data_IF_250068855275
#
_entry.id   IF_250068855275
#
_cell.length_a   1.000
_cell.length_b   1.000
_cell.length_c   1.000
_cell.angle_alpha   90.00
_cell.angle_beta   90.00
_cell.angle_gamma   90.00
#
_symmetry.space_group_name_H-M   'P 1'
#
loop_
_entity.id
_entity.type
_entity.pdbx_description
1 polymer ?
#
# COMPACT_ATOMS: atom_id res chain seq x y z
N UNK A 1 -28.67 30.62 20.49
CA UNK A 1 -28.35 29.41 21.01
C UNK A 1 -27.04 29.29 20.68
N UNK A 2 -26.33 28.93 21.15
CA UNK A 2 -25.23 28.62 21.02
C UNK A 2 -24.72 27.14 20.43
N UNK A 3 -24.40 26.13 19.89
CA UNK A 3 -24.46 24.92 19.75
C UNK A 3 -22.78 24.24 19.28
N UNK A 4 -22.48 23.12 19.86
CA UNK A 4 -21.19 22.68 18.95
C UNK A 4 -21.96 21.26 18.41
N UNK A 5 -21.62 20.91 17.34
CA UNK A 5 -22.20 19.58 16.87
C UNK A 5 -20.84 19.10 15.97
N UNK A 6 -20.79 17.56 16.24
CA UNK A 6 -19.77 16.63 16.21
C UNK A 6 -20.85 15.79 14.89
N UNK A 7 -20.18 15.58 13.65
CA UNK A 7 -20.61 14.59 12.82
C UNK A 7 -19.62 13.79 12.63
N UNK A 8 -19.46 12.36 13.12
CA UNK A 8 -18.32 11.25 13.02
C UNK A 8 -18.56 10.84 11.81
N UNK A 9 -17.19 10.36 10.86
CA UNK A 9 -16.99 9.43 10.08
C UNK A 9 -18.02 9.31 8.71
N UNK A 10 -18.63 11.05 8.70
CA UNK A 10 -18.81 11.02 6.85
C UNK A 10 -18.45 10.68 6.24
N UNK A 11 -19.43 9.46 5.51
CA UNK A 11 -18.83 9.51 3.84
C UNK A 11 -19.51 9.74 2.97
N UNK A 12 -20.47 10.56 2.96
CA UNK A 12 -21.25 11.65 1.92
C UNK A 12 -22.03 12.18 2.42
N UNK A 13 -21.88 13.52 1.56
CA UNK A 13 -22.86 15.12 1.78
C UNK A 13 -24.45 14.57 2.63
N UNK A 14 -24.97 14.17 1.86
CA UNK A 14 -26.41 13.93 2.08
C UNK A 14 -26.84 13.66 3.56
N UNK A 15 -25.76 12.87 4.26
CA UNK A 15 -25.86 11.99 5.31
C UNK A 15 -25.93 13.45 5.97
N UNK A 16 -24.94 14.76 5.94
CA UNK A 16 -25.48 15.72 7.04
C UNK A 16 -26.57 16.74 6.58
N UNK A 17 -26.79 16.83 4.67
CA UNK A 17 -27.67 17.58 5.21
C UNK A 17 -29.07 16.94 5.11
N UNK A 18 -29.49 15.84 5.39
CA UNK A 18 -30.72 15.00 6.08
C UNK A 18 -30.81 15.46 7.19
N UNK A 19 -29.70 15.71 8.08
CA UNK A 19 -29.78 15.82 9.66
C UNK A 19 -30.01 17.40 9.83
N UNK A 20 -29.38 18.25 9.35
CA UNK A 20 -29.14 19.88 9.35
C UNK A 20 -30.38 20.64 8.47
N UNK A 21 -30.34 20.02 7.66
CA UNK A 21 -30.99 20.84 6.21
C UNK A 21 -30.75 21.89 6.04
N UNK A 22 -30.69 22.96 6.25
CA UNK A 22 -29.84 24.35 6.03
C UNK A 22 -29.25 24.89 7.17
N UNK A 23 -28.11 25.44 6.55
CA UNK A 23 -26.91 25.79 7.92
C UNK A 23 -27.69 27.70 8.52
N UNK A 24 -29.20 28.18 7.90
CA UNK A 24 -29.17 29.33 8.42
C UNK A 24 -29.72 29.49 9.51
N UNK A 25 -30.32 28.20 9.99
CA UNK A 25 -30.65 28.54 11.91
C UNK A 25 -29.42 28.12 12.88
N UNK A 26 -28.22 27.96 12.46
CA UNK A 26 -26.81 28.08 13.36
C UNK A 26 -26.53 29.62 13.27
N UNK A 27 -26.55 29.96 14.96
CA UNK A 27 -25.29 31.31 14.96
C UNK A 27 -24.54 31.49 14.51
N UNK A 28 -23.30 32.40 14.34
CA UNK A 28 -22.40 32.96 14.03
C UNK A 28 -21.39 31.88 15.13
N UNK A 29 -21.61 32.37 16.24
CA UNK A 29 -20.97 31.50 17.34
C UNK A 29 -20.84 29.91 17.83
N UNK A 30 -21.83 29.29 16.68
CA UNK A 30 -21.87 27.90 16.81
C UNK A 30 -20.98 27.04 15.85
N UNK A 31 -20.45 26.37 16.18
CA UNK A 31 -19.64 25.43 15.58
C UNK A 31 -19.68 23.84 15.22
N UNK A 32 -19.24 23.37 14.19
CA UNK A 32 -19.53 22.40 13.48
C UNK A 32 -18.34 21.60 13.23
N UNK A 33 -17.70 20.43 13.87
CA UNK A 33 -16.69 19.25 13.37
C UNK A 33 -17.11 18.15 12.83
N UNK A 34 -16.83 18.12 11.58
CA UNK A 34 -16.71 17.11 10.78
C UNK A 34 -15.64 16.05 10.51
N UNK A 35 -15.70 14.49 10.97
CA UNK A 35 -14.78 13.81 10.86
C UNK A 35 -15.26 13.09 9.48
N UNK A 36 -14.28 12.96 8.87
CA UNK A 36 -14.09 11.93 7.48
C UNK A 36 -12.66 11.24 6.85
N UNK A 37 -12.71 10.17 6.42
CA UNK A 37 -11.65 9.76 5.71
C UNK A 37 -11.71 10.26 4.50
N UNK A 38 -12.50 11.15 3.78
CA UNK A 38 -12.27 11.72 2.17
C UNK A 38 -12.55 12.99 2.18
N UNK A 39 -11.59 13.62 1.52
CA UNK A 39 -11.36 15.22 1.69
C UNK A 39 -12.07 16.00 0.62
N UNK A 40 -12.62 14.76 -0.34
CA UNK A 40 -14.30 15.16 -0.99
C UNK A 40 -15.26 15.62 -0.54
N UNK A 41 -15.81 14.80 0.53
CA UNK A 41 -16.77 14.93 1.35
C UNK A 41 -16.52 16.96 1.57
N UNK A 42 -15.85 17.25 2.64
CA UNK A 42 -15.59 18.49 2.77
C UNK A 42 -15.32 19.86 1.81
N UNK A 43 -14.55 19.20 0.88
CA UNK A 43 -14.59 20.12 -0.05
C UNK A 43 -16.25 20.13 -1.07
N UNK A 44 -17.23 19.27 -1.15
CA UNK A 44 -18.46 19.69 -1.57
C UNK A 44 -19.40 19.88 -0.89
N UNK A 45 -18.94 19.78 0.80
CA UNK A 45 -19.57 20.60 1.67
C UNK A 45 -19.20 22.53 1.73
N UNK A 46 -17.66 23.14 1.06
CA UNK A 46 -17.70 24.11 1.26
C UNK A 46 -16.99 24.29 2.68
N UNK A 47 -16.48 23.61 3.50
CA UNK A 47 -15.55 23.50 4.69
C UNK A 47 -14.60 24.81 4.78
N UNK A 48 -14.77 25.74 5.37
CA UNK A 48 -13.41 26.42 5.26
C UNK A 48 -12.03 25.93 6.27
N UNK A 49 -12.15 25.14 7.08
CA UNK A 49 -11.06 25.21 7.83
C UNK A 49 -10.54 23.59 7.63
N UNK A 50 -9.60 22.68 6.86
CA UNK A 50 -9.32 21.48 7.33
C UNK A 50 -8.21 20.91 8.09
N UNK A 51 -8.24 20.55 8.91
CA UNK A 51 -6.99 19.92 9.83
C UNK A 51 -6.67 17.98 9.48
N UNK A 52 -6.00 18.35 8.99
CA UNK A 52 -5.74 16.65 8.43
C UNK A 52 -4.64 16.37 9.64
N UNK A 53 -5.40 15.16 9.96
CA UNK A 53 -5.06 14.63 11.09
C UNK A 53 -3.47 13.58 10.63
N UNK A 54 -2.55 14.00 11.58
CA UNK A 54 -1.31 13.57 12.01
C UNK A 54 -0.77 11.95 12.60
N UNK A 55 0.01 11.36 11.97
CA UNK A 55 0.28 10.44 13.02
C UNK A 55 0.96 10.73 14.38
N UNK A 56 1.04 10.39 15.53
CA UNK A 56 1.31 9.97 16.86
C UNK A 56 2.76 10.33 16.76
N UNK A 57 3.58 11.45 16.92
CA UNK A 57 5.20 11.48 17.13
C UNK A 57 5.58 10.22 18.41
N UNK A 58 7.17 9.91 18.16
CA UNK A 58 7.48 9.36 18.99
C UNK A 58 7.02 9.07 20.44
N UNK A 59 7.30 10.18 21.08
CA UNK A 59 7.11 10.41 22.39
C UNK A 59 5.67 10.42 23.03
N UNK A 60 4.80 10.84 21.99
CA UNK A 60 3.24 10.24 22.32
C UNK A 60 2.64 8.72 22.00
N UNK A 61 3.32 8.40 20.98
CA UNK A 61 2.81 6.88 20.42
C UNK A 61 3.78 5.86 21.83
N UNK A 62 5.01 5.85 22.10
CA UNK A 62 5.64 5.07 23.22
C UNK A 62 4.49 4.98 24.49
N UNK A 63 3.66 6.65 24.72
CA UNK A 63 3.00 6.75 26.07
C UNK A 63 1.84 6.05 25.72
N UNK A 64 1.15 6.17 24.48
CA UNK A 64 -0.05 5.33 24.10
C UNK A 64 0.27 3.64 23.76
N UNK A 65 1.64 3.42 23.58
CA UNK A 65 1.45 1.75 23.85
C UNK A 65 1.83 1.38 24.88
N UNK A 66 2.95 1.99 25.58
CA UNK A 66 3.08 1.60 27.11
C UNK A 66 1.99 1.36 27.88
N UNK A 67 0.59 2.69 28.10
CA UNK A 67 -0.45 2.64 28.85
C UNK A 67 -1.65 0.96 28.25
N UNK A 68 -0.81 0.39 27.52
CA UNK A 68 -1.97 -0.56 26.89
C UNK A 68 -0.68 -1.97 26.86
N UNK A 69 0.19 -1.75 26.70
CA UNK A 69 1.00 -2.83 26.88
C UNK A 69 1.67 -3.21 28.61
N UNK A 70 1.87 -2.04 29.16
CA UNK A 70 3.20 -2.08 30.57
C UNK A 70 1.63 -1.36 31.76
N UNK A 71 0.38 -0.95 30.99
CA UNK A 71 -0.27 -0.13 32.50
C UNK A 71 0.32 1.21 33.01
N UNK A 72 1.54 1.70 31.89
CA UNK A 72 2.27 2.78 32.43
C UNK A 72 2.89 3.52 31.46
N UNK A 73 3.35 4.97 31.53
CA UNK A 73 3.51 5.99 30.29
C UNK A 73 4.92 5.24 29.72
N UNK A 74 5.92 4.55 30.09
CA UNK A 74 7.26 4.02 29.25
C UNK A 74 7.19 2.37 29.47
N UNK A 75 7.97 2.06 28.65
CA UNK A 75 7.94 0.69 28.77
C UNK A 75 8.90 0.19 29.76
N UNK A 76 8.76 -1.42 30.22
CA UNK A 76 9.21 -1.98 31.63
C UNK A 76 10.71 -2.21 30.79
N UNK A 77 11.74 -2.08 32.10
CA UNK A 77 13.03 -2.20 32.17
C UNK A 77 13.15 -3.30 31.14
N UNK A 78 14.36 -3.35 30.18
CA UNK A 78 14.36 -4.60 29.21
C UNK A 78 13.43 -4.83 27.59
N UNK A 79 12.30 -3.79 27.78
CA UNK A 79 11.80 -3.76 26.78
C UNK A 79 11.67 -2.74 25.70
N UNK A 80 12.60 -2.06 26.58
CA UNK A 80 12.73 -0.76 25.23
C UNK A 80 12.99 -0.76 23.78
N UNK A 81 14.11 -1.79 23.65
CA UNK A 81 14.31 -1.96 21.96
C UNK A 81 12.98 -2.67 21.42
N UNK A 82 12.52 -3.67 22.05
CA UNK A 82 11.21 -4.54 21.25
C UNK A 82 10.07 -3.38 20.80
N UNK A 83 9.67 -2.39 22.43
CA UNK A 83 9.04 -1.45 22.23
C UNK A 83 9.30 -0.39 20.62
N UNK A 84 10.93 -0.38 20.69
CA UNK A 84 10.68 0.48 19.50
C UNK A 84 10.53 -0.44 17.97
N UNK A 85 10.67 -1.60 18.15
CA UNK A 85 10.01 -2.46 17.21
C UNK A 85 8.93 -2.09 17.01
N UNK A 86 8.13 -2.07 17.59
CA UNK A 86 6.47 -1.98 17.52
C UNK A 86 6.14 -0.54 17.42
N UNK A 87 7.16 0.27 17.74
CA UNK A 87 6.97 1.81 16.89
C UNK A 87 7.18 2.31 15.68
N UNK A 88 8.53 1.34 15.18
CA UNK A 88 8.45 1.45 13.76
C UNK A 88 7.68 0.29 13.23
N UNK A 89 7.19 -0.50 13.38
CA UNK A 89 6.06 -1.12 12.85
C UNK A 89 4.78 0.06 12.62
N UNK A 90 3.89 -0.12 13.73
CA UNK A 90 3.08 0.97 13.75
C UNK A 90 2.77 2.30 13.62
N UNK A 91 4.42 3.00 13.27
CA UNK A 91 4.26 4.60 12.78
C UNK A 91 3.87 5.88 13.03
N UNK A 92 3.47 5.48 14.87
CA UNK A 92 2.47 6.52 15.13
C UNK A 92 1.12 6.22 15.03
N UNK A 93 0.47 5.48 14.23
CA UNK A 93 -1.14 4.85 13.96
C UNK A 93 -1.49 4.68 15.42
N UNK A 94 -2.34 5.55 16.09
CA UNK A 94 -3.19 5.19 17.81
C UNK A 94 -3.66 3.76 17.75
N UNK A 95 -4.08 4.09 16.14
CA UNK A 95 -5.27 2.30 16.71
C UNK A 95 -4.01 0.97 16.55
N UNK A 96 -2.99 1.06 15.92
CA UNK A 96 -1.98 -0.16 15.93
C UNK A 96 -1.47 -0.06 17.02
N UNK A 97 -0.80 0.98 17.60
CA UNK A 97 -0.12 1.24 18.78
C UNK A 97 -1.23 0.06 19.88
N UNK A 98 -2.57 0.59 19.83
CA UNK A 98 -3.33 0.24 20.97
C UNK A 98 -3.29 -1.07 20.49
N UNK A 99 -3.87 -2.04 19.38
CA UNK A 99 -3.97 -2.76 19.18
C UNK A 99 -2.79 -4.07 19.96
N UNK A 100 -1.68 -3.80 19.31
CA UNK A 100 -0.29 -4.54 19.61
C UNK A 100 -0.07 -4.11 21.17
N UNK A 101 -0.31 -3.15 21.99
CA UNK A 101 -0.18 -3.02 23.43
C UNK A 101 -0.63 -3.78 23.68
N UNK A 102 -2.12 -4.39 23.59
CA UNK A 102 -3.14 -5.18 24.20
C UNK A 102 -2.92 -6.52 23.67
N UNK A 103 -2.29 -6.94 22.41
CA UNK A 103 -1.52 -8.49 22.43
C UNK A 103 -0.75 -8.55 22.85
N UNK A 104 0.48 -7.59 23.06
CA UNK A 104 1.97 -7.85 23.99
C UNK A 104 1.44 -8.14 25.47
N UNK A 105 0.36 -7.15 26.04
CA UNK A 105 0.40 -7.17 27.07
C UNK A 105 0.75 -8.42 28.16
N UNK A 106 1.32 -8.43 29.30
CA UNK A 106 1.82 -9.80 30.57
C UNK A 106 1.75 -11.06 29.69
N UNK A 107 3.44 -10.76 28.14
CA UNK A 107 3.21 -11.65 27.82
C UNK A 107 5.10 -11.81 28.45
N UNK A 108 5.66 -13.14 28.21
CA UNK A 108 7.14 -12.74 28.17
C UNK A 108 8.06 -12.46 27.51
N UNK A 109 9.55 -11.81 27.58
CA UNK A 109 10.43 -11.27 26.46
C UNK A 109 10.46 -12.17 25.32
N UNK A 110 10.41 -13.36 25.61
CA UNK A 110 10.58 -14.67 24.68
C UNK A 110 9.87 -14.43 23.65
N UNK A 111 8.42 -14.13 24.08
CA UNK A 111 7.50 -14.07 23.42
C UNK A 111 7.00 -12.98 22.52
N UNK A 112 7.36 -11.89 23.27
CA UNK A 112 7.38 -10.44 22.52
C UNK A 112 8.72 -10.31 21.30
N UNK A 113 10.24 -11.12 21.58
CA UNK A 113 10.87 -11.03 20.16
C UNK A 113 9.88 -12.14 19.28
N UNK A 114 9.47 -12.96 19.81
CA UNK A 114 8.71 -13.95 18.52
C UNK A 114 7.59 -12.78 17.94
N UNK A 115 6.98 -12.32 18.75
CA UNK A 115 5.85 -11.57 18.26
C UNK A 115 6.18 -10.27 16.97
N UNK A 116 7.13 -9.62 18.09
CA UNK A 116 7.83 -8.80 16.75
C UNK A 116 8.79 -8.90 15.99
N UNK A 117 8.97 -10.30 15.71
CA UNK A 117 9.94 -11.08 14.51
C UNK A 117 8.21 -11.19 13.31
N UNK A 118 7.34 -12.07 14.17
CA UNK A 118 6.44 -12.57 13.21
C UNK A 118 5.68 -10.85 12.67
N UNK A 119 5.47 -9.69 13.38
CA UNK A 119 5.09 -8.52 12.56
C UNK A 119 5.76 -7.59 11.76
N UNK A 120 6.90 -8.07 11.60
CA UNK A 120 7.41 -7.40 10.59
C UNK A 120 7.64 -8.23 9.07
N UNK A 121 7.01 -9.28 8.82
CA UNK A 121 7.05 -10.20 7.87
C UNK A 121 5.07 -10.69 7.57
N UNK A 122 4.08 -9.87 8.36
CA UNK A 122 2.80 -10.21 8.25
C UNK A 122 2.30 -8.99 9.08
N UNK A 123 0.83 -8.47 8.23
CA UNK A 123 -0.26 -7.85 8.59
C UNK A 123 -1.17 -8.50 9.60
N UNK A 124 -0.86 -7.99 11.11
CA UNK A 124 -1.90 -8.28 11.84
C UNK A 124 -3.47 -8.21 11.88
N UNK A 125 -4.28 -9.19 11.88
CA UNK A 125 -5.33 -9.53 11.69
C UNK A 125 -6.43 -8.24 11.82
N UNK A 126 -6.23 -7.87 12.99
CA UNK A 126 -7.39 -6.82 13.78
C UNK A 126 -6.99 -5.48 13.44
N UNK A 127 -5.56 -5.02 12.90
CA UNK A 127 -5.03 -4.29 12.07
C UNK A 127 -5.36 -3.77 10.51
N UNK A 128 -5.63 -4.80 10.03
CA UNK A 128 -5.73 -5.19 8.50
C UNK A 128 -7.50 -4.99 8.28
N UNK A 129 -8.32 -5.18 9.17
CA UNK A 129 -9.77 -5.40 9.11
C UNK A 129 -10.03 -3.93 9.04
N UNK A 130 -9.71 -3.00 9.93
CA UNK A 130 -9.87 -1.70 9.51
C UNK A 130 -9.77 -0.62 8.86
N UNK A 131 -8.18 -1.26 8.54
CA UNK A 131 -7.48 -0.57 7.62
C UNK A 131 -7.95 -1.13 6.01
N UNK A 132 -9.08 -2.20 6.11
CA UNK A 132 -9.91 -3.11 4.63
C UNK A 132 -10.58 -2.22 4.07
N UNK A 133 -11.64 -1.63 5.45
CA UNK A 133 -12.62 -0.67 5.55
C UNK A 133 -12.51 0.56 4.19
N UNK A 134 -11.68 1.39 4.53
CA UNK A 134 -11.35 2.38 3.34
C UNK A 134 -10.91 1.40 1.65
N UNK A 135 -10.29 0.71 1.82
CA UNK A 135 -10.17 -0.18 0.89
C UNK A 135 -11.32 -1.09 -0.41
N UNK A 136 -12.45 -1.84 1.13
CA UNK A 136 -13.25 -2.11 0.56
C UNK A 136 -14.10 -1.05 -0.37
N UNK A 137 -14.46 0.13 0.20
CA UNK A 137 -15.16 1.14 -0.54
C UNK A 137 -14.51 1.96 -1.74
N UNK A 138 -13.63 1.30 -2.53
CA UNK A 138 -12.70 1.51 -3.82
C UNK A 138 -13.83 0.67 -4.60
N UNK A 139 -13.87 1.00 -6.04
CA UNK A 139 -14.15 0.46 -6.71
C UNK A 139 -12.88 -0.32 -7.18
N UNK A 140 -13.51 -1.15 -8.53
CA UNK A 140 -12.64 -2.25 -9.04
C UNK A 140 -11.34 -1.66 -9.81
N UNK A 141 -11.32 -0.61 -10.18
CA UNK A 141 -9.75 -0.22 -10.78
C UNK A 141 -9.04 0.85 -9.53
N UNK A 142 -9.91 1.54 -9.13
CA UNK A 142 -9.86 2.54 -7.91
C UNK A 142 -8.48 0.92 -7.09
N UNK A 143 -9.12 -0.33 -6.98
CA UNK A 143 -8.51 -0.81 -5.70
C UNK A 143 -7.31 -2.10 -6.58
N UNK A 144 -7.09 -1.64 -8.19
CA UNK A 144 -5.84 -2.00 -8.73
C UNK A 144 -5.36 -1.28 -8.55
N UNK A 145 -5.72 -0.01 -8.94
CA UNK A 145 -4.53 1.09 -8.73
C UNK A 145 -3.72 1.11 -7.39
N UNK A 146 -4.74 0.95 -6.13
CA UNK A 146 -3.95 0.67 -4.71
C UNK A 146 -2.96 -0.25 -4.74
N UNK A 147 -3.72 -1.73 -5.07
CA UNK A 147 -2.43 -2.91 -5.46
C UNK A 147 -1.40 -2.98 -5.87
N UNK A 148 -1.56 -2.35 -7.03
CA UNK A 148 -0.24 -1.48 -7.66
C UNK A 148 0.32 -1.22 -7.12
N UNK A 149 0.23 0.19 -6.72
CA UNK A 149 0.83 0.99 -5.66
C UNK A 149 1.73 0.30 -4.56
N UNK A 150 0.92 -0.19 -3.76
CA UNK A 150 1.59 -1.06 -2.30
C UNK A 150 2.71 -2.22 -3.06
N UNK A 151 2.30 -2.63 -4.08
CA UNK A 151 3.27 -4.08 -5.09
C UNK A 151 4.45 -3.24 -5.53
N UNK A 152 4.45 -2.11 -5.93
CA UNK A 152 4.96 -1.87 -7.22
C UNK A 152 5.53 -0.26 -7.16
N UNK A 153 4.87 0.66 -7.01
CA UNK A 153 4.97 1.66 -7.14
C UNK A 153 5.06 3.00 -5.95
N UNK A 154 5.65 2.27 -4.85
CA UNK A 154 5.61 3.37 -4.09
C UNK A 154 7.47 3.54 -4.16
N UNK A 155 7.51 5.12 -4.26
CA UNK A 155 8.51 5.75 -4.08
C UNK A 155 8.69 6.37 -5.51
N UNK A 156 7.78 5.84 -6.28
CA UNK A 156 7.85 5.99 -7.90
C UNK A 156 7.46 7.25 -8.46
N UNK A 157 8.12 7.74 -9.66
CA UNK A 157 7.82 8.83 -10.17
C UNK A 157 6.32 9.24 -10.89
N UNK A 158 5.51 10.03 -10.24
CA UNK A 158 4.11 10.11 -10.73
C UNK A 158 3.52 10.10 -11.96
N UNK A 159 4.54 10.92 -13.02
CA UNK A 159 4.52 10.96 -14.46
C UNK A 159 4.62 9.68 -14.89
N UNK A 160 5.48 8.73 -14.72
CA UNK A 160 5.19 7.36 -15.14
C UNK A 160 4.51 6.78 -14.66
N UNK A 161 4.04 6.68 -13.49
CA UNK A 161 2.73 5.47 -13.02
C UNK A 161 1.50 6.00 -13.25
N UNK A 162 1.58 7.26 -14.04
CA UNK A 162 -0.15 8.20 -14.34
C UNK A 162 -0.02 7.32 -16.06
N UNK A 163 1.42 7.07 -16.84
CA UNK A 163 1.26 6.35 -18.17
C UNK A 163 1.19 4.92 -17.89
N UNK A 164 1.73 4.21 -17.10
CA UNK A 164 1.46 2.94 -16.94
C UNK A 164 -0.27 2.31 -16.20
N UNK A 165 -0.72 3.56 -15.86
CA UNK A 165 -2.32 3.21 -15.91
C UNK A 165 -3.08 3.13 -16.57
N UNK A 166 -2.82 4.13 -17.30
CA UNK A 166 -3.48 4.79 -18.35
C UNK A 166 -3.36 3.93 -19.80
N UNK A 167 -2.38 3.24 -20.20
CA UNK A 167 -1.93 2.31 -21.00
C UNK A 167 -2.95 0.50 -20.15
N UNK A 168 -2.87 0.59 -19.14
CA UNK A 168 -3.83 -0.52 -18.59
C UNK A 168 -5.25 -0.10 -18.76
N UNK A 169 -5.52 0.95 -18.89
CA UNK A 169 -7.12 1.40 -19.13
C UNK A 169 -8.24 1.75 -17.74
N UNK A 170 -6.76 2.17 -16.50
CA UNK A 170 -7.33 2.53 -15.04
C UNK A 170 -8.34 3.88 -15.30
N UNK A 171 -7.91 4.73 -15.95
CA UNK A 171 -8.75 6.19 -15.96
C UNK A 171 -7.78 6.88 -14.38
N UNK A 172 -6.13 6.50 -14.75
CA UNK A 172 -5.56 7.21 -13.16
C UNK A 172 -6.18 8.93 -12.78
N UNK A 173 -6.07 9.87 -13.42
CA UNK A 173 -6.42 11.26 -13.21
C UNK A 173 -7.46 10.97 -11.92
N UNK A 174 -8.66 10.15 -12.03
CA UNK A 174 -9.68 10.09 -11.56
C UNK A 174 -9.34 9.15 -10.25
N UNK A 175 -8.72 7.90 -10.22
CA UNK A 175 -8.52 7.46 -9.26
C UNK A 175 -7.38 7.39 -8.52
N UNK A 176 -6.17 7.96 -9.22
CA UNK A 176 -5.16 8.69 -8.16
C UNK A 176 -5.49 9.82 -7.32
N UNK A 177 -6.58 11.08 -8.03
CA UNK A 177 -7.17 11.67 -6.88
C UNK A 177 -8.43 11.23 -5.91
N UNK A 178 -9.35 9.85 -5.97
CA UNK A 178 -9.54 9.15 -5.19
C UNK A 178 -8.88 8.45 -4.24
N UNK A 179 -7.89 8.18 -4.13
CA UNK A 179 -6.84 7.47 -3.37
C UNK A 179 -6.11 8.44 -2.65
N UNK A 180 -6.04 9.75 -3.36
CA UNK A 180 -5.10 10.57 -1.97
C UNK A 180 -6.26 11.76 -1.57
N UNK A 181 -7.50 11.66 -1.93
CA UNK A 181 -8.48 12.33 -1.05
C UNK A 181 -8.95 11.47 0.30
N UNK A 182 -9.23 9.93 0.12
CA UNK A 182 -8.87 8.35 0.74
C UNK A 182 -8.18 8.83 1.70
N UNK A 183 -6.73 9.91 1.49
CA UNK A 183 -5.66 9.50 2.45
C UNK A 183 -4.76 8.11 2.35
N UNK A 184 -5.71 7.22 1.43
CA UNK A 184 -4.50 5.98 0.61
C UNK A 184 -3.36 6.03 0.57
N UNK A 185 -3.11 7.04 -0.26
CA UNK A 185 -1.51 7.80 -0.60
C UNK A 185 -1.35 8.83 -0.49
N UNK A 186 -0.16 9.39 -0.84
CA UNK A 186 0.32 10.97 -0.65
C UNK A 186 0.96 11.19 -1.94
N UNK A 187 1.63 12.32 -2.64
CA UNK A 187 2.15 13.16 -3.66
C UNK A 187 3.60 13.31 -2.68
N UNK A 188 4.49 13.51 -2.41
CA UNK A 188 5.92 14.18 -2.02
C UNK A 188 5.69 15.37 -2.91
N UNK A 189 7.10 16.07 -2.53
CA UNK A 189 7.38 17.66 -2.75
C UNK A 189 8.09 17.26 -4.25
N UNK A 190 8.94 16.11 -4.24
CA UNK A 190 9.45 15.65 -5.33
C UNK A 190 7.95 15.13 -6.38
N UNK A 191 7.56 14.84 -6.54
CA UNK A 191 6.36 14.12 -7.58
C UNK A 191 6.28 12.49 -7.05
N UNK A 192 6.65 12.19 -5.79
CA UNK A 192 6.54 10.65 -5.70
C UNK A 192 5.27 10.47 -5.29
N UNK A 193 5.49 8.76 -5.52
CA UNK A 193 3.91 8.09 -4.80
C UNK A 193 4.09 8.21 -3.87
N UNK A 194 3.75 7.47 -2.38
CA UNK A 194 4.25 7.26 -1.08
C UNK A 194 2.69 6.89 -0.66
N UNK A 195 2.62 5.94 0.28
CA UNK A 195 1.63 5.04 0.49
C UNK A 195 2.48 4.78 1.98
N UNK A 196 1.71 4.58 2.91
CA UNK A 196 2.34 4.30 4.49
C UNK A 196 1.99 2.50 4.63
N UNK A 197 3.20 2.71 5.14
CA UNK A 197 3.69 0.83 5.45
C UNK A 197 2.78 0.02 6.07
N UNK A 198 1.89 0.42 6.60
CA UNK A 198 0.69 -0.25 7.10
C UNK A 198 -0.24 -0.69 6.02
N UNK A 199 -0.65 0.64 4.94
CA UNK A 199 -1.76 0.15 3.89
C UNK A 199 -0.42 0.09 2.79
N UNK A 200 0.52 -0.24 2.59
CA UNK A 200 1.59 -1.23 1.78
C UNK A 200 1.63 -2.50 1.92
N UNK A 201 1.65 -2.98 2.97
CA UNK A 201 1.34 -4.20 3.34
C UNK A 201 -0.36 -4.84 3.80
N UNK A 202 -1.19 -3.92 3.80
CA UNK A 202 -2.14 -4.45 3.58
C UNK A 202 -2.78 -4.65 2.12
N UNK A 203 -2.10 -4.15 0.98
CA UNK A 203 -2.13 -4.32 -0.50
C UNK A 203 -1.74 -5.58 -0.60
N UNK A 204 -0.47 -5.60 0.30
CA UNK A 204 0.79 -6.92 -0.15
C UNK A 204 -0.28 -8.46 0.23
N UNK A 205 -0.93 -7.73 1.85
CA UNK A 205 -1.08 -9.23 2.14
C UNK A 205 -2.72 -9.88 1.45
N UNK A 206 -3.77 -8.28 0.96
CA UNK A 206 -4.53 -9.20 0.07
C UNK A 206 -4.29 -9.85 -1.05
N UNK A 207 -3.13 -9.35 -1.74
CA UNK A 207 -2.38 -10.25 -2.63
C UNK A 207 -2.01 -11.80 -2.47
N UNK A 208 -1.63 -11.58 -1.07
CA UNK A 208 -1.00 -12.89 -1.13
C UNK A 208 -2.18 -13.92 -0.28
N UNK A 209 -3.35 -13.08 -0.04
CA UNK A 209 -4.68 -14.24 0.43
C UNK A 209 -4.93 -14.60 -0.63
N UNK A 210 -4.97 -14.28 -1.94
CA UNK A 210 -5.75 -14.45 -3.15
C UNK A 210 -5.25 -16.09 -3.28
N UNK A 211 -4.12 -16.44 -3.00
CA UNK A 211 -3.91 -18.11 -2.80
C UNK A 211 -2.44 -17.98 -1.89
N UNK A 212 -2.48 -19.34 -1.51
CA UNK A 212 -0.88 -20.06 -0.64
C UNK A 212 -0.08 -20.21 -2.38
N UNK A 213 0.06 -20.65 -3.52
CA UNK A 213 0.60 -20.68 -4.62
C UNK A 213 1.05 -19.23 -5.28
N UNK A 214 1.88 -18.85 -4.99
CA UNK A 214 2.13 -17.51 -5.81
C UNK A 214 2.14 -17.01 -7.15
N UNK A 215 2.31 -18.77 -7.60
CA UNK A 215 2.05 -18.44 -9.69
C UNK A 215 0.24 -18.50 -9.78
N UNK A 216 -0.16 -18.24 -8.68
CA UNK A 216 -1.66 -17.88 -8.87
C UNK A 216 -2.44 -16.62 -8.16
N UNK A 217 -1.50 -15.78 -7.65
CA UNK A 217 -1.78 -14.66 -7.41
C UNK A 217 -1.57 -13.82 -8.69
N UNK A 218 -2.55 -12.42 -8.38
CA UNK A 218 -2.30 -11.48 -9.26
C UNK A 218 -0.95 -10.74 -9.51
N UNK A 219 -0.46 -10.68 -8.24
CA UNK A 219 1.02 -9.46 -8.28
C UNK A 219 1.69 -10.75 -7.49
N UNK A 220 3.23 -10.36 -8.12
CA UNK A 220 4.56 -10.49 -7.23
C UNK A 220 5.84 -9.47 -7.14
N UNK A 221 5.92 -8.99 -5.95
CA UNK A 221 6.51 -8.12 -4.98
C UNK A 221 7.63 -8.81 -4.40
N UNK A 222 7.48 -9.90 -4.02
CA UNK A 222 8.91 -10.67 -2.84
C UNK A 222 9.64 -11.29 -3.64
N UNK A 223 10.77 -11.20 -3.46
CA UNK A 223 11.68 -12.03 -4.84
C UNK A 223 12.51 -13.22 -4.69
N UNK A 224 11.69 -13.93 -3.62
CA UNK A 224 11.75 -15.45 -3.39
C UNK A 224 10.27 -15.75 -4.02
N UNK A 225 9.26 -15.07 -3.90
CA UNK A 225 8.08 -15.74 -4.59
C UNK A 225 7.84 -16.06 -6.13
N UNK A 226 8.77 -14.92 -6.73
CA UNK A 226 9.41 -14.58 -8.20
C UNK A 226 10.18 -15.51 -8.73
N UNK A 227 11.27 -16.10 -7.67
CA UNK A 227 12.25 -16.64 -8.38
C UNK A 227 11.53 -17.86 -8.29
N UNK A 228 10.94 -18.36 -7.53
CA UNK A 228 10.17 -19.82 -7.46
C UNK A 228 9.30 -19.95 -8.64
N UNK A 229 8.42 -18.92 -9.04
CA UNK A 229 7.57 -18.99 -9.90
C UNK A 229 8.02 -19.09 -11.25
N UNK A 230 9.31 -18.24 -11.76
CA UNK A 230 10.27 -17.94 -12.61
C UNK A 230 10.97 -19.30 -12.74
N UNK A 231 11.72 -19.66 -12.06
CA UNK A 231 12.14 -21.10 -12.11
C UNK A 231 11.53 -21.94 -12.00
N UNK A 232 10.38 -22.40 -11.52
CA UNK A 232 9.63 -23.47 -11.87
C UNK A 232 8.98 -23.89 -13.69
N UNK A 233 9.12 -22.86 -14.19
CA UNK A 233 8.44 -22.14 -15.56
C UNK A 233 9.84 -22.49 -16.24
N UNK A 234 11.16 -22.48 -15.46
CA UNK A 234 11.92 -22.65 -16.31
C UNK A 234 13.46 -23.78 -15.59
N UNK A 235 13.32 -24.51 -16.11
CA UNK A 235 13.84 -26.10 -15.39
C UNK A 235 15.39 -25.54 -15.86
N UNK A 236 16.35 -25.58 -14.29
CA UNK A 236 17.29 -25.63 -14.21
C UNK A 236 17.92 -24.58 -13.89
N UNK A 237 18.52 -24.54 -12.23
CA UNK A 237 19.48 -23.92 -11.19
C UNK A 237 20.64 -22.66 -12.06
N UNK A 238 20.50 -21.62 -11.54
CA UNK A 238 21.77 -21.48 -11.26
C UNK A 238 21.62 -20.76 -9.60
N UNK A 239 22.65 -21.29 -8.70
CA UNK A 239 22.49 -20.30 -7.46
C UNK A 239 23.32 -19.01 -7.89
N UNK A 240 22.68 -17.72 -7.35
CA UNK A 240 23.04 -16.44 -7.52
C UNK A 240 22.97 -16.18 -6.36
N UNK A 241 24.03 -15.70 -5.59
CA UNK A 241 23.96 -14.66 -4.37
C UNK A 241 23.51 -13.21 -4.75
N UNK A 242 22.76 -12.98 -4.01
CA UNK A 242 22.65 -11.14 -4.22
C UNK A 242 20.85 -10.64 -3.95
N UNK A 243 20.76 -9.99 -3.16
CA UNK A 243 19.81 -9.26 -3.00
C UNK A 243 18.82 -8.61 -4.56
N UNK A 244 18.52 -9.47 -5.42
CA UNK A 244 17.84 -9.30 -6.33
C UNK A 244 16.41 -8.87 -6.28
N UNK A 245 16.13 -7.48 -6.57
CA UNK A 245 14.60 -6.75 -6.72
C UNK A 245 14.09 -7.17 -7.50
N UNK A 246 13.36 -8.10 -8.14
CA UNK A 246 12.35 -8.13 -8.88
C UNK A 246 10.94 -8.20 -8.59
N UNK A 247 10.04 -7.30 -9.85
CA UNK A 247 8.62 -7.17 -9.13
C UNK A 247 8.01 -6.99 -10.55
N UNK A 248 6.84 -7.75 -10.60
CA UNK A 248 5.83 -8.54 -11.75
C UNK A 248 4.41 -8.29 -10.92
N UNK A 249 3.71 -7.55 -12.48
CA UNK A 249 2.38 -7.79 -12.43
C UNK A 249 1.40 -8.52 -13.43
N UNK A 250 0.15 -8.91 -13.09
CA UNK A 250 -0.55 -10.21 -14.00
C UNK A 250 -1.81 -9.47 -13.74
N UNK A 251 -2.94 -9.54 -15.62
CA UNK A 251 -4.21 -9.52 -15.31
C UNK A 251 -4.53 -11.37 -15.31
N UNK A 252 -5.47 -11.38 -14.16
CA UNK A 252 -6.25 -12.77 -14.20
C UNK A 252 -7.63 -12.92 -15.17
N UNK A 253 -7.10 -13.47 -16.18
CA UNK A 253 -8.05 -14.39 -17.08
C UNK A 253 -7.69 -15.80 -17.12
N UNK A 254 -8.87 -16.78 -17.70
CA UNK A 254 -8.86 -17.70 -16.97
C UNK A 254 -7.49 -18.74 -18.46
N UNK A 255 -6.50 -18.88 -18.42
CA UNK A 255 -5.57 -19.50 -19.14
C UNK A 255 -4.16 -19.12 -19.04
N UNK A 256 -3.97 -17.77 -19.15
CA UNK A 256 -2.53 -17.76 -18.54
C UNK A 256 -2.24 -16.14 -17.96
N UNK A 257 -1.06 -16.08 -17.09
CA UNK A 257 -0.57 -15.25 -16.44
C UNK A 257 -0.29 -14.26 -17.40
N UNK A 258 -0.71 -13.07 -17.59
CA UNK A 258 -0.04 -12.13 -18.60
C UNK A 258 0.43 -10.99 -18.17
N UNK A 259 2.03 -10.57 -17.68
CA UNK A 259 2.86 -9.88 -17.22
C UNK A 259 2.37 -8.39 -18.30
N UNK A 260 2.22 -7.70 -16.72
CA UNK A 260 1.88 -6.28 -17.69
C UNK A 260 3.37 -5.54 -17.22
N UNK A 261 3.60 -5.77 -15.94
CA UNK A 261 5.07 -4.55 -15.63
C UNK A 261 5.83 -5.80 -14.95
N UNK A 262 7.10 -5.59 -15.13
CA UNK A 262 8.45 -6.42 -15.02
C UNK A 262 9.62 -5.69 -14.60
N UNK A 263 9.59 -5.37 -13.60
CA UNK A 263 10.97 -4.96 -13.22
C UNK A 263 12.29 -5.48 -12.59
N UNK A 264 13.20 -5.97 -13.02
CA UNK A 264 13.84 -6.55 -12.27
C UNK A 264 15.74 -6.10 -12.13
N UNK A 265 15.84 -6.03 -11.20
CA UNK A 265 17.53 -5.18 -11.25
C UNK A 265 18.33 -6.93 -11.18
N UNK A 266 19.97 -6.59 -11.92
CA UNK A 266 20.85 -8.08 -11.68
C UNK A 266 20.27 -8.96 -12.54
N UNK A 267 19.17 -9.00 -13.59
CA UNK A 267 18.23 -9.99 -14.16
C UNK A 267 19.44 -10.62 -14.69
N UNK A 268 19.32 -12.21 -14.37
CA UNK A 268 20.95 -12.70 -15.09
C UNK A 268 21.08 -13.50 -15.75
N UNK A 269 20.02 -13.33 -16.75
CA UNK A 269 19.97 -14.31 -18.39
C UNK A 269 20.03 -13.09 -19.71
N UNK A 270 20.39 -13.68 -20.37
CA UNK A 270 20.90 -12.81 -21.47
C UNK A 270 19.34 -12.76 -22.36
N UNK A 271 18.24 -13.16 -22.12
CA UNK A 271 17.28 -12.85 -22.99
C UNK A 271 16.08 -12.82 -21.89
N UNK A 272 15.21 -12.64 -22.08
CA UNK A 272 13.23 -13.01 -21.46
C UNK A 272 12.76 -14.52 -21.51
N UNK A 273 12.52 -15.20 -20.90
CA UNK A 273 11.75 -15.91 -21.03
C UNK A 273 10.66 -16.31 -22.55
N UNK A 274 11.14 -17.12 -23.36
CA UNK A 274 10.12 -17.10 -24.54
C UNK A 274 8.91 -17.26 -23.97
N UNK A 275 8.24 -17.49 -23.51
CA UNK A 275 6.77 -17.93 -22.62
C UNK A 275 6.41 -16.89 -21.97
N UNK A 276 7.18 -15.75 -21.91
CA UNK A 276 6.77 -14.73 -21.68
C UNK A 276 5.43 -13.80 -22.52
N UNK A 277 4.35 -13.71 -22.53
CA UNK A 277 3.62 -13.14 -23.14
C UNK A 277 3.73 -11.69 -23.39
N UNK A 278 4.05 -11.12 -24.18
CA UNK A 278 4.65 -10.04 -25.14
C UNK A 278 3.34 -8.83 -24.91
N UNK A 279 2.23 -9.10 -25.69
CA UNK A 279 0.77 -9.00 -25.71
C UNK A 279 0.44 -7.83 -24.52
N UNK A 280 0.59 -8.03 -23.72
CA UNK A 280 -0.34 -6.99 -22.81
C UNK A 280 0.81 -6.41 -21.95
N UNK A 281 1.88 -6.52 -21.92
CA UNK A 281 3.25 -6.13 -21.92
C UNK A 281 3.35 -4.26 -21.62
N UNK A 282 3.39 -3.82 -20.42
CA UNK A 282 2.88 -2.03 -20.76
C UNK A 282 4.54 -1.76 -20.61
N UNK A 283 5.40 -1.99 -19.26
CA UNK A 283 6.49 -2.02 -19.14
C UNK A 283 7.58 -2.99 -18.83
N UNK A 284 8.66 -2.26 -18.85
CA UNK A 284 10.03 -3.62 -18.76
C UNK A 284 11.10 -2.87 -18.21
N UNK A 285 11.50 -2.37 -17.33
CA UNK A 285 13.02 -2.48 -16.53
C UNK A 285 13.47 -3.21 -15.91
N UNK A 286 14.84 -3.69 -16.43
CA UNK A 286 16.03 -4.89 -16.28
C UNK A 286 17.05 -4.24 -16.23
N UNK A 287 17.23 -3.23 -14.71
CA UNK A 287 18.52 -2.84 -14.90
C UNK A 287 19.48 -3.57 -14.28
N UNK A 288 20.58 -3.06 -14.46
CA UNK A 288 21.76 -3.82 -14.42
C UNK A 288 21.99 -5.53 -14.67
N UNK A 289 20.93 -5.96 -15.90
CA UNK A 289 21.14 -6.92 -16.55
C UNK A 289 22.28 -7.10 -17.27
N UNK A 290 22.28 -8.66 -17.29
CA UNK A 290 23.00 -9.48 -18.35
C UNK A 290 22.07 -9.53 -19.61
N UNK A 291 20.74 -8.80 -20.59
CA UNK A 291 20.27 -8.84 -21.30
C UNK A 291 21.03 -8.60 -22.51
N UNK A 292 21.43 -9.44 -23.32
CA UNK A 292 22.36 -9.35 -24.76
C UNK A 292 21.17 -8.90 -25.67
N UNK A 293 19.66 -9.60 -25.33
CA UNK A 293 18.86 -9.44 -26.12
C UNK A 293 17.62 -9.68 -25.74
N UNK A 294 16.51 -8.92 -26.05
CA UNK A 294 15.28 -8.76 -25.20
C UNK A 294 14.12 -9.86 -25.01
N UNK A 295 14.27 -10.78 -26.72
CA UNK A 295 13.44 -12.22 -26.90
C UNK A 295 14.58 -12.79 -27.85
N UNK A 296 14.85 -14.00 -27.91
CA UNK A 296 15.13 -14.76 -29.26
C UNK A 296 13.82 -14.97 -30.26
N UNK A 297 12.57 -14.29 -30.09
CA UNK A 297 12.06 -15.02 -31.09
C UNK A 297 10.97 -13.69 -31.39
N UNK A 298 10.32 -13.43 -32.76
CA UNK A 298 10.06 -12.19 -32.88
C UNK A 298 8.42 -12.34 -31.90
N UNK A 299 7.97 -11.00 -31.19
CA UNK A 299 6.97 -10.89 -30.36
C UNK A 299 6.26 -10.02 -30.86
N UNK A 300 4.69 -9.91 -31.07
CA UNK A 300 3.73 -8.78 -31.45
C UNK A 300 3.78 -8.18 -29.99
N UNK A 301 4.15 -6.76 -29.78
CA UNK A 301 4.03 -5.70 -28.67
C UNK A 301 2.47 -4.67 -28.83
N UNK A 302 1.70 -4.91 -27.99
CA UNK A 302 0.85 -3.40 -28.33
C UNK A 302 1.05 -1.83 -27.86
N UNK A 303 2.38 -2.06 -26.96
CA UNK A 303 3.10 -0.63 -26.64
C UNK A 303 4.29 -1.08 -25.98
N UNK A 304 5.39 0.18 -26.02
CA UNK A 304 6.52 0.18 -25.43
C UNK A 304 7.00 1.49 -24.51
N UNK A 305 7.57 1.76 -23.66
CA UNK A 305 8.06 2.85 -23.13
C UNK A 305 9.20 2.12 -22.32
N UNK A 306 10.38 2.19 -23.26
CA UNK A 306 11.74 1.26 -22.64
C UNK A 306 12.08 2.92 -21.88
N UNK A 307 12.20 2.86 -20.77
CA UNK A 307 13.22 3.51 -20.09
C UNK A 307 14.60 2.86 -19.92
N UNK A 308 15.63 3.15 -20.62
CA UNK A 308 16.77 2.61 -20.45
C UNK A 308 17.38 1.30 -20.25
N UNK A 309 17.20 0.85 -21.88
CA UNK A 309 17.91 0.14 -21.93
C UNK A 309 18.97 0.31 -22.82
N UNK A 310 20.61 0.21 -22.70
CA UNK A 310 21.92 0.66 -22.91
C UNK A 310 22.01 2.21 -22.65
N UNK A 311 23.09 1.66 -21.63
CA UNK A 311 24.55 2.10 -21.62
C UNK A 311 25.23 1.17 -21.95
#
# INVERSE_FOLDING_TARGET
MKVLIVFDDVTCFSQIESLIGSLDWLTPVSRIIITTRNKQVLRNWGVRKIYEMKALEYHHAIRLFSRHAFKQNHPDVGYEELSCKVMKYAQGVPLALKVLGCFLHKREKEVWESATDKLQRILYPSILEVLKISYDSLDDKEKNIFLDVACFFQGEDVDLVMKFFNASGFYPEIGMSVLVDKSLIAIDSHKKITMHDLLQELGREIVRQESIDPANRSRLWHHEDIYEVLTYNTFYRSSVNGKNKCKISYLQDPGFAEVKYLHWYGYPLKSLPSNLSAKKLVLVEVPDSDIERLWHCVKVCISYYTCGIFQ
#
